data_IF_965225292716
#
_entry.id   IF_965225292716
#
_cell.length_a   1.000
_cell.length_b   1.000
_cell.length_c   1.000
_cell.angle_alpha   90.00
_cell.angle_beta   90.00
_cell.angle_gamma   90.00
#
_symmetry.space_group_name_H-M   'P 1'
#
loop_
_entity.id
_entity.type
_entity.pdbx_description
1 polymer ?
#
# COMPACT_ATOMS: atom_id res chain seq x y z
N UNK A 1 1.30 15.73 6.80
CA UNK A 1 0.85 14.53 7.59
C UNK A 1 -0.16 14.97 8.34
N UNK A 2 -1.07 15.76 8.64
CA UNK A 2 -1.99 15.74 9.03
C UNK A 2 -2.86 15.48 8.11
N UNK A 3 -3.00 15.83 7.08
CA UNK A 3 -4.30 15.52 5.72
C UNK A 3 -4.11 13.82 5.77
N UNK A 4 -3.72 13.21 6.08
CA UNK A 4 -3.40 12.23 6.06
C UNK A 4 -4.28 11.68 7.12
N UNK A 5 -3.90 12.00 8.46
CA UNK A 5 -4.92 11.34 9.19
C UNK A 5 -6.05 12.23 9.52
N UNK A 6 -6.72 12.77 8.41
CA UNK A 6 -8.43 13.48 8.21
C UNK A 6 -8.68 12.35 7.19
N UNK A 7 -8.20 11.07 6.24
CA UNK A 7 -8.31 10.50 5.31
C UNK A 7 -9.63 9.80 5.77
N UNK A 8 -10.69 9.27 5.12
CA UNK A 8 -11.70 9.16 5.62
C UNK A 8 -11.49 7.28 5.76
N UNK A 9 -11.94 6.69 7.46
CA UNK A 9 -11.73 4.80 7.28
C UNK A 9 -11.32 4.27 5.96
N UNK A 10 -12.80 4.31 5.29
CA UNK A 10 -12.77 3.74 3.73
C UNK A 10 -12.61 4.94 2.61
N UNK A 11 -11.33 5.09 2.23
CA UNK A 11 -11.92 6.16 0.73
C UNK A 11 -12.70 5.45 -0.49
N UNK A 12 -13.59 6.00 -0.12
CA UNK A 12 -14.40 5.90 -1.65
C UNK A 12 -13.94 6.48 -2.93
N UNK A 13 -12.98 5.49 -3.37
CA UNK A 13 -12.48 5.32 -4.72
C UNK A 13 -13.49 4.84 -5.87
N UNK A 14 -13.48 5.76 -6.56
CA UNK A 14 -14.40 5.15 -8.00
C UNK A 14 -13.85 4.01 -8.13
N UNK A 15 -14.79 3.33 -8.81
CA UNK A 15 -15.11 2.20 -9.51
C UNK A 15 -14.11 2.62 -10.97
N UNK A 16 -14.89 3.77 -11.78
CA UNK A 16 -13.62 3.65 -13.01
C UNK A 16 -12.81 4.25 -13.00
N UNK A 17 -11.60 4.47 -11.59
CA UNK A 17 -10.78 5.10 -11.72
C UNK A 17 -9.66 3.82 -10.88
N UNK A 18 -10.61 2.33 -10.42
CA UNK A 18 -10.07 1.11 -10.39
C UNK A 18 -9.60 0.68 -11.17
N UNK A 19 -10.74 1.01 -12.24
CA UNK A 19 -10.73 0.08 -13.64
C UNK A 19 -9.54 0.65 -14.39
N UNK A 20 -9.40 2.11 -14.53
CA UNK A 20 -8.62 2.87 -15.15
C UNK A 20 -6.72 2.34 -14.53
N UNK A 21 -7.23 2.20 -13.30
CA UNK A 21 -5.47 1.46 -12.43
C UNK A 21 -5.68 0.24 -13.43
N UNK A 22 -6.33 -0.26 -13.17
CA UNK A 22 -6.01 -1.98 -13.46
C UNK A 22 -5.42 -2.03 -14.84
N UNK A 23 -6.13 -1.59 -16.02
CA UNK A 23 -5.62 -1.21 -16.74
C UNK A 23 -4.06 -1.07 -17.37
N UNK A 24 -3.81 -0.33 -16.57
CA UNK A 24 -2.14 0.52 -16.83
C UNK A 24 -1.34 -0.63 -16.23
N UNK A 25 -1.75 -1.15 -14.95
CA UNK A 25 -1.11 -1.97 -13.97
C UNK A 25 -1.19 -3.51 -14.81
N UNK A 26 -2.04 -4.06 -15.60
CA UNK A 26 -2.25 -5.90 -15.40
C UNK A 26 -1.47 -5.66 -16.42
N UNK A 27 -0.48 -7.00 -16.48
CA UNK A 27 0.29 -7.73 -17.79
C UNK A 27 1.56 -6.51 -18.31
N UNK A 28 1.78 -5.81 -17.42
CA UNK A 28 2.89 -5.23 -18.00
C UNK A 28 3.79 -5.14 -16.92
N UNK A 29 5.12 -5.05 -17.69
CA UNK A 29 5.88 -5.28 -16.45
C UNK A 29 6.88 -4.13 -16.26
N UNK A 30 6.70 -3.27 -16.78
CA UNK A 30 7.07 -1.65 -16.09
C UNK A 30 4.91 -0.81 -16.36
N UNK A 31 4.71 -0.78 -14.70
CA UNK A 31 3.08 -0.12 -14.48
C UNK A 31 3.52 1.40 -15.14
N UNK A 32 2.30 2.31 -15.70
CA UNK A 32 2.41 3.61 -16.20
C UNK A 32 1.10 3.92 -16.79
N UNK A 33 1.05 4.88 -16.12
CA UNK A 33 -0.13 6.02 -16.55
C UNK A 33 -0.14 6.58 -18.12
N UNK A 34 -0.97 6.65 -18.93
CA UNK A 34 -1.18 7.03 -19.91
C UNK A 34 -2.06 8.37 -18.97
N UNK A 35 -2.04 9.58 -19.82
CA UNK A 35 -2.56 10.96 -19.09
C UNK A 35 -2.30 11.77 -20.72
N UNK A 36 -3.03 12.42 -21.49
CA UNK A 36 -3.19 12.98 -22.71
C UNK A 36 -2.04 12.40 -23.58
N UNK A 37 -0.65 13.15 -23.57
CA UNK A 37 -0.21 12.56 -24.24
C UNK A 37 1.65 12.64 -23.37
N UNK A 38 1.60 12.33 -22.34
CA UNK A 38 2.04 11.92 -21.35
C UNK A 38 1.60 10.26 -21.01
N UNK A 39 3.42 9.84 -20.67
CA UNK A 39 3.51 8.78 -20.29
C UNK A 39 4.21 8.54 -18.72
N UNK A 40 3.61 9.00 -17.63
CA UNK A 40 4.02 8.66 -16.29
C UNK A 40 4.43 7.05 -15.65
N UNK A 41 5.64 6.88 -15.44
CA UNK A 41 5.89 5.36 -15.21
C UNK A 41 6.20 4.95 -13.78
N UNK A 42 5.42 4.48 -13.05
CA UNK A 42 5.54 3.97 -11.95
C UNK A 42 6.40 2.81 -11.79
N UNK A 43 7.56 3.75 -11.05
CA UNK A 43 9.59 3.16 -11.07
C UNK A 43 9.04 3.39 -9.58
N UNK A 44 10.30 2.40 -9.05
CA UNK A 44 10.32 2.40 -7.91
C UNK A 44 11.08 3.81 -7.00
N UNK A 45 11.84 4.86 -8.26
CA UNK A 45 12.12 6.08 -8.27
C UNK A 45 10.85 7.04 -7.59
N UNK A 46 9.88 6.83 -8.02
CA UNK A 46 8.98 7.67 -7.46
C UNK A 46 8.34 7.41 -6.21
N UNK A 47 8.51 5.80 -6.11
CA UNK A 47 8.11 5.32 -4.33
C UNK A 47 9.10 5.82 -3.82
N UNK A 48 10.01 5.58 -3.74
CA UNK A 48 11.08 6.24 -2.80
C UNK A 48 11.22 7.69 -2.38
N UNK A 49 10.83 8.27 -3.71
CA UNK A 49 10.47 9.93 -3.42
C UNK A 49 9.51 10.27 -2.98
N UNK A 50 8.24 9.44 -2.90
CA UNK A 50 6.65 10.05 -2.37
C UNK A 50 6.96 10.01 -0.96
N UNK A 51 7.72 8.59 -0.16
CA UNK A 51 8.15 8.26 0.78
C UNK A 51 9.08 8.78 1.96
N UNK A 52 9.79 9.45 0.79
CA UNK A 52 10.96 10.04 1.15
C UNK A 52 12.10 9.05 1.90
N UNK A 53 11.82 7.47 1.40
CA UNK A 53 12.81 6.23 1.79
C UNK A 53 14.65 6.51 1.85
N UNK A 54 14.87 5.67 2.52
CA UNK A 54 16.50 5.50 2.10
C UNK A 54 16.46 4.77 1.12
N UNK A 55 17.21 5.03 0.01
CA UNK A 55 17.28 4.19 -1.00
C UNK A 55 18.15 2.75 -0.76
N UNK A 56 17.34 1.87 -0.16
CA UNK A 56 17.65 0.46 -0.06
C UNK A 56 17.76 0.09 -1.23
N UNK A 57 18.55 -1.61 -1.37
CA UNK A 57 18.15 -2.04 -2.17
C UNK A 57 18.69 -3.76 -1.44
N UNK A 58 18.83 -3.86 -0.59
CA UNK A 58 18.21 -5.45 -0.18
C UNK A 58 17.03 -5.57 -0.15
N UNK A 59 16.59 -6.62 -0.88
CA UNK A 59 15.51 -7.34 -0.79
C UNK A 59 14.68 -7.85 0.24
N UNK A 60 13.15 -7.58 0.57
CA UNK A 60 13.16 -8.66 1.76
C UNK A 60 12.99 -9.46 1.69
N UNK A 61 12.96 -10.34 2.65
CA UNK A 61 13.35 -11.84 2.96
C UNK A 61 12.06 -12.28 3.84
N UNK A 62 11.49 -13.25 3.46
CA UNK A 62 9.79 -13.73 3.87
C UNK A 62 10.27 -15.09 4.22
N UNK A 63 11.20 -16.06 4.63
CA UNK A 63 11.26 -17.22 5.41
C UNK A 63 12.56 -17.43 4.81
N UNK A 64 13.42 -18.74 6.11
CA UNK A 64 14.73 -18.98 6.39
C UNK A 64 15.09 -20.52 6.18
N UNK A 65 16.14 -21.21 5.89
CA UNK A 65 16.34 -22.81 6.09
C UNK A 65 16.53 -22.66 7.31
N UNK A 66 17.56 -21.69 7.96
CA UNK A 66 17.86 -21.47 9.28
C UNK A 66 17.11 -21.91 10.41
N UNK A 67 17.27 -23.14 11.19
CA UNK A 67 17.23 -23.02 12.12
C UNK A 67 16.97 -22.28 13.39
N UNK A 68 18.05 -21.82 13.58
CA UNK A 68 18.06 -20.29 14.45
C UNK A 68 17.38 -19.25 14.35
N UNK A 69 17.14 -19.16 12.57
CA UNK A 69 16.28 -18.06 12.21
C UNK A 69 14.83 -18.05 12.56
N UNK A 70 14.53 -19.31 12.46
CA UNK A 70 12.74 -19.86 12.01
C UNK A 70 12.97 -19.91 13.96
N UNK A 71 13.77 -20.17 14.80
CA UNK A 71 13.57 -19.59 16.31
C UNK A 71 13.56 -18.50 16.86
N UNK A 72 14.07 -17.33 16.36
CA UNK A 72 13.90 -16.25 16.59
C UNK A 72 13.23 -15.52 16.11
N UNK A 73 12.22 -15.82 14.86
CA UNK A 73 11.16 -15.36 14.63
C UNK A 73 9.97 -16.00 14.81
N UNK A 74 10.03 -17.18 15.46
CA UNK A 74 8.77 -17.58 16.34
C UNK A 74 8.83 -17.03 17.28
N UNK A 75 9.67 -16.58 18.29
CA UNK A 75 9.56 -15.95 19.49
C UNK A 75 9.12 -14.15 18.75
N UNK A 76 9.57 -13.59 18.27
CA UNK A 76 9.22 -12.30 17.44
C UNK A 76 7.35 -12.43 17.44
N UNK A 77 7.07 -13.39 16.51
CA UNK A 77 5.91 -13.77 16.11
C UNK A 77 5.06 -13.97 17.71
N UNK A 78 5.39 -14.33 18.64
CA UNK A 78 4.80 -14.43 19.52
C UNK A 78 3.94 -13.64 20.35
N UNK A 79 4.67 -12.58 20.18
CA UNK A 79 4.42 -10.82 20.72
C UNK A 79 3.37 -10.33 19.80
N UNK A 80 3.52 -10.71 18.81
CA UNK A 80 2.13 -9.59 18.13
C UNK A 80 0.61 -10.37 17.56
N UNK A 81 0.63 -11.92 17.92
CA UNK A 81 -0.30 -12.84 17.84
C UNK A 81 -1.42 -12.63 18.65
N UNK A 82 -2.96 -12.94 17.94
CA UNK A 82 -4.00 -13.33 18.74
C UNK A 82 -4.31 -14.28 19.32
N UNK A 83 -5.48 -14.93 20.00
CA UNK A 83 -5.83 -16.14 20.24
C UNK A 83 -6.34 -17.06 18.90
N UNK A 84 -5.98 -16.46 17.80
CA UNK A 84 -6.59 -16.86 16.95
C UNK A 84 -5.23 -16.98 15.67
N UNK A 85 -4.01 -16.94 16.04
CA UNK A 85 -2.58 -16.91 15.54
C UNK A 85 -2.70 -15.81 14.56
N UNK A 86 -3.25 -15.02 14.59
CA UNK A 86 -3.45 -13.92 13.57
C UNK A 86 -2.38 -12.48 14.12
N UNK A 87 -2.31 -11.41 13.36
CA UNK A 87 -1.89 -10.08 13.78
C UNK A 87 -2.14 -9.18 13.71
N UNK A 88 -3.42 -8.32 14.36
CA UNK A 88 -4.23 -7.98 14.47
C UNK A 88 -3.22 -6.81 14.55
N UNK A 89 -3.52 -5.09 13.47
CA UNK A 89 -3.09 -4.20 13.65
C UNK A 89 -3.11 -3.49 15.06
N UNK A 90 -4.31 -3.54 16.13
CA UNK A 90 -4.41 -3.02 17.40
C UNK A 90 -3.03 -3.88 18.10
N UNK A 91 -2.92 -5.02 17.45
CA UNK A 91 -1.78 -5.75 18.82
C UNK A 91 -0.34 -5.77 18.34
N UNK A 92 -0.51 -4.94 17.03
CA UNK A 92 0.92 -4.47 16.92
C UNK A 92 0.87 -3.43 17.59
N UNK A 93 0.05 -2.61 17.78
CA UNK A 93 0.33 -0.99 18.12
C UNK A 93 0.18 -1.03 19.69
N UNK A 94 -0.15 -1.97 20.52
CA UNK A 94 -0.33 -2.13 21.83
C UNK A 94 1.05 -2.57 22.25
N UNK A 95 1.84 -3.52 20.85
CA UNK A 95 3.33 -3.97 21.41
C UNK A 95 4.27 -2.57 21.08
N UNK A 96 4.02 -1.91 20.27
CA UNK A 96 4.35 -0.92 19.70
C UNK A 96 4.73 0.71 20.60
N UNK A 97 3.79 0.50 21.43
CA UNK A 97 3.48 1.83 22.30
C UNK A 97 3.82 1.36 23.71
N UNK A 98 4.20 -0.16 24.20
CA UNK A 98 4.39 -1.09 25.50
C UNK A 98 5.78 -1.01 25.85
N UNK A 99 6.55 -1.18 24.22
CA UNK A 99 7.99 -0.95 24.06
C UNK A 99 8.86 -0.92 24.71
N UNK A 100 9.91 -0.94 25.67
CA UNK A 100 10.63 0.11 26.16
C UNK A 100 12.16 -0.11 25.74
N UNK A 101 12.63 -1.27 24.72
CA UNK A 101 13.90 -1.38 23.91
C UNK A 101 13.27 -0.82 22.62
N UNK A 102 14.54 0.07 22.27
CA UNK A 102 14.58 1.04 20.95
C UNK A 102 14.15 0.23 19.85
N UNK A 103 14.88 -1.14 19.76
CA UNK A 103 15.03 -2.58 18.44
C UNK A 103 12.80 -2.83 19.02
N UNK A 104 12.88 -2.68 19.86
CA UNK A 104 11.51 -3.39 20.14
C UNK A 104 10.17 -2.28 18.85
N UNK A 105 10.62 -1.37 19.65
CA UNK A 105 9.87 -0.25 19.34
C UNK A 105 9.65 -0.08 17.46
N UNK A 106 11.07 -0.14 16.87
CA UNK A 106 11.27 0.23 15.56
C UNK A 106 11.12 -0.66 15.06
N UNK A 107 10.95 -2.06 15.41
CA UNK A 107 10.50 -3.19 14.23
C UNK A 107 8.85 -3.02 14.74
N UNK A 108 8.03 -3.01 15.79
CA UNK A 108 6.47 -2.36 15.98
C UNK A 108 5.97 -1.60 14.89
N UNK A 109 6.82 -0.30 14.77
CA UNK A 109 6.46 0.95 13.97
C UNK A 109 6.94 0.19 12.40
N UNK A 110 7.63 -0.47 12.06
CA UNK A 110 8.11 -1.06 10.49
C UNK A 110 6.97 -1.94 10.27
N UNK A 111 6.86 -2.74 10.92
CA UNK A 111 5.89 -3.75 10.94
C UNK A 111 4.17 -2.66 10.41
N UNK A 112 4.02 -2.07 11.63
CA UNK A 112 3.06 -1.38 11.83
C UNK A 112 2.60 -0.16 10.25
N UNK A 113 3.62 0.56 10.07
CA UNK A 113 3.77 1.21 8.43
C UNK A 113 3.70 0.31 7.62
N UNK A 114 4.32 -0.78 7.50
CA UNK A 114 4.14 -1.64 6.21
C UNK A 114 2.41 -2.48 5.74
N UNK A 115 2.34 -2.44 7.27
CA UNK A 115 0.81 -3.25 7.35
C UNK A 115 -0.48 -2.43 7.04
N UNK A 116 0.03 -0.89 7.55
CA UNK A 116 -1.21 0.07 7.05
C UNK A 116 -1.26 1.36 6.38
N UNK A 117 0.11 1.54 5.60
CA UNK A 117 0.51 2.55 4.69
C UNK A 117 0.66 1.68 3.32
N UNK A 118 2.25 0.81 3.82
CA UNK A 118 3.00 0.41 2.62
C UNK A 118 2.08 -0.90 1.40
N UNK A 119 1.52 -2.01 2.64
CA UNK A 119 0.47 -2.72 1.36
C UNK A 119 -0.44 -3.50 3.10
N UNK A 120 -1.71 -2.17 3.22
CA UNK A 120 -2.53 -2.78 3.93
C UNK A 120 -3.25 -3.66 3.32
N UNK A 121 -3.63 -4.84 3.95
CA UNK A 121 -4.61 -5.96 3.44
C UNK A 121 -5.45 -5.15 4.05
N UNK A 122 -6.87 -5.89 3.60
CA UNK A 122 -8.19 -5.60 4.03
C UNK A 122 -9.03 -6.50 5.08
N UNK A 123 -7.88 -6.71 5.60
CA UNK A 123 -8.58 -7.55 7.15
C UNK A 123 -7.62 -7.12 8.02
N UNK A 124 -7.24 -6.12 7.99
CA UNK A 124 -6.15 -4.91 8.72
C UNK A 124 -5.52 -6.38 9.97
N UNK A 125 -4.77 -6.86 9.31
CA UNK A 125 -3.77 -8.02 9.92
C UNK A 125 -2.89 -7.12 9.29
N UNK A 126 -1.01 -7.81 10.02
CA UNK A 126 -0.14 -7.56 9.70
C UNK A 126 0.08 -8.77 8.58
N UNK A 127 1.19 -8.73 7.90
CA UNK A 127 1.79 -10.14 7.84
C UNK A 127 2.93 -10.61 8.13
N UNK A 128 2.95 -12.20 9.49
CA UNK A 128 4.09 -12.10 10.29
C UNK A 128 5.58 -12.57 9.60
N UNK A 129 5.01 -12.69 8.44
CA UNK A 129 6.68 -13.63 7.43
C UNK A 129 8.00 -11.69 7.10
N UNK A 130 7.50 -10.74 7.33
CA UNK A 130 7.98 -9.35 7.62
C UNK A 130 8.77 -9.58 8.76
N UNK A 131 9.03 -10.09 9.72
CA UNK A 131 9.50 -10.44 10.92
C UNK A 131 11.21 -10.94 10.69
N UNK A 132 11.26 -11.78 9.25
CA UNK A 132 12.50 -12.47 9.06
C UNK A 132 13.40 -11.33 8.44
N UNK A 133 12.54 -10.65 8.08
CA UNK A 133 13.57 -9.05 7.72
C UNK A 133 13.56 -8.15 8.83
N UNK A 134 12.65 -7.85 9.85
CA UNK A 134 12.75 -6.55 10.74
C UNK A 134 13.35 -7.63 11.82
N UNK A 135 13.68 -8.53 11.74
CA UNK A 135 14.73 -9.43 12.97
C UNK A 135 15.92 -8.38 13.65
N UNK A 136 16.48 -8.12 12.58
CA UNK A 136 17.67 -7.19 13.09
C UNK A 136 16.93 -6.05 12.30
N UNK A 137 17.00 -4.90 13.35
CA UNK A 137 16.11 -3.57 13.10
C UNK A 137 17.36 -2.38 12.66
N UNK A 138 18.73 -2.96 12.65
CA UNK A 138 19.93 -1.97 11.76
C UNK A 138 20.07 -2.18 10.60
N UNK A 139 19.33 -2.99 10.13
CA UNK A 139 19.18 -3.77 8.78
C UNK A 139 17.88 -2.32 7.94
N UNK A 140 17.04 -2.43 8.58
CA UNK A 140 15.91 -1.46 7.93
C UNK A 140 16.32 -0.24 7.11
N UNK A 141 17.57 0.58 7.24
CA UNK A 141 17.60 1.81 6.58
C UNK A 141 17.89 1.56 5.03
N UNK A 142 18.77 0.06 4.74
CA UNK A 142 19.31 -0.60 3.74
C UNK A 142 18.00 -1.74 3.28
N UNK A 143 16.98 -2.05 3.64
CA UNK A 143 15.69 -2.80 2.74
C UNK A 143 15.03 -1.96 1.45
N UNK A 144 14.96 -2.53 0.46
CA UNK A 144 14.22 -2.18 -0.57
C UNK A 144 12.84 -1.56 -0.11
N UNK A 145 12.74 -1.00 0.25
CA UNK A 145 10.72 -0.41 0.44
C UNK A 145 10.17 -0.10 -0.82
N UNK A 146 10.77 0.61 -1.47
CA UNK A 146 10.40 1.08 -2.99
C UNK A 146 9.89 -0.40 -3.79
N UNK A 147 11.04 -0.98 -4.16
CA UNK A 147 10.61 -2.57 -4.84
C UNK A 147 9.60 -3.31 -3.97
N UNK A 148 9.69 -3.09 -2.66
CA UNK A 148 8.44 -4.11 -1.91
C UNK A 148 7.14 -3.63 -2.35
N UNK A 149 7.12 -2.10 -2.34
CA UNK A 149 5.78 -1.38 -2.56
C UNK A 149 5.07 -1.85 -4.10
N UNK A 150 5.76 -1.77 -4.96
CA UNK A 150 5.97 -2.05 -5.99
C UNK A 150 5.13 -3.62 -6.59
N UNK A 151 6.22 -4.44 -5.69
CA UNK A 151 5.86 -6.05 -6.12
C UNK A 151 4.60 -6.16 -5.24
N UNK A 152 3.83 -5.45 -3.93
CA UNK A 152 2.62 -5.75 -3.49
C UNK A 152 1.96 -5.31 -4.21
N UNK A 153 2.24 -4.15 -4.87
CA UNK A 153 1.06 -2.96 -5.53
C UNK A 153 0.62 -4.38 -7.00
N UNK A 154 1.64 -5.01 -7.33
CA UNK A 154 1.25 -6.01 -8.73
C UNK A 154 0.12 -7.76 -7.66
N UNK A 155 0.66 -7.67 -7.04
CA UNK A 155 0.01 -8.56 -6.11
C UNK A 155 -1.60 -8.46 -6.09
N UNK A 156 -1.63 -7.47 -5.61
CA UNK A 156 -2.89 -6.64 -4.97
C UNK A 156 -3.80 -6.22 -6.12
N UNK A 157 -3.47 -6.26 -7.57
CA UNK A 157 -4.30 -5.47 -8.92
C UNK A 157 -4.60 -6.89 -9.41
N UNK A 158 -3.33 -8.31 -9.41
CA UNK A 158 -3.74 -9.02 -9.89
C UNK A 158 -5.02 -9.92 -9.44
N UNK A 159 -4.59 -10.15 -8.25
CA UNK A 159 -5.91 -10.14 -6.70
C UNK A 159 -7.52 -9.71 -7.47
N UNK A 160 -7.15 -8.39 -7.69
CA UNK A 160 -8.18 -7.35 -7.35
C UNK A 160 -9.14 -7.92 -8.92
N UNK A 161 -8.18 -7.74 -10.31
CA UNK A 161 -8.84 -8.26 -11.40
C UNK A 161 -9.43 -9.66 -11.22
N UNK A 162 -8.42 -10.63 -10.69
CA UNK A 162 -8.85 -12.02 -10.24
C UNK A 162 -10.64 -12.39 -10.15
N UNK A 163 -10.68 -11.26 -8.74
CA UNK A 163 -12.43 -11.24 -8.24
C UNK A 163 -13.28 -10.28 -8.36
N UNK A 164 -12.45 -10.08 -10.06
CA UNK A 164 -13.78 -8.88 -10.95
C UNK A 164 -13.83 -9.84 -12.12
N UNK A 165 -13.37 -10.72 -12.53
CA UNK A 165 -13.27 -11.68 -13.50
C UNK A 165 -14.24 -13.11 -13.20
N UNK A 166 -13.96 -13.50 -11.73
CA UNK A 166 -14.99 -14.41 -11.11
C UNK A 166 -16.52 -14.33 -10.71
N UNK A 167 -16.48 -12.68 -11.06
CA UNK A 167 -18.27 -12.37 -10.68
C UNK A 167 -18.95 -12.65 -12.33
N UNK A 168 -20.55 -13.47 -12.21
CA UNK A 168 -21.11 -14.51 -12.38
C UNK A 168 -21.71 -12.98 -13.70
N UNK A 169 -21.92 -11.92 -13.26
CA UNK A 169 -22.69 -11.16 -14.16
C UNK A 169 -22.11 -9.53 -14.05
N UNK A 170 -22.47 -8.97 -15.53
CA UNK A 170 -22.28 -7.59 -15.48
C UNK A 170 -22.38 -6.57 -14.84
N UNK A 171 -23.26 -6.42 -14.09
CA UNK A 171 -24.22 -6.34 -13.16
C UNK A 171 -23.21 -6.46 -11.46
N UNK A 172 -23.15 -7.22 -11.07
CA UNK A 172 -22.01 -7.57 -10.35
C UNK A 172 -20.87 -7.47 -10.23
N UNK A 173 -20.19 -7.64 -11.89
CA UNK A 173 -18.99 -6.35 -12.10
C UNK A 173 -18.67 -5.06 -11.46
N UNK A 174 -19.85 -4.10 -11.93
CA UNK A 174 -19.97 -2.68 -12.11
C UNK A 174 -20.40 -2.57 -10.35
N UNK A 175 -20.28 -3.79 -9.19
CA UNK A 175 -20.37 -3.16 -7.89
C UNK A 175 -19.30 -3.13 -7.16
N UNK A 176 -19.04 -1.73 -6.43
CA UNK A 176 -17.92 -1.43 -5.71
C UNK A 176 -17.32 -2.39 -4.48
N UNK A 177 -16.24 -2.47 -5.54
CA UNK A 177 -15.34 -3.37 -4.80
C UNK A 177 -14.90 -2.72 -3.46
N UNK A 178 -14.75 -3.37 -1.99
CA UNK A 178 -13.44 -2.89 -1.19
C UNK A 178 -12.45 -3.62 -1.92
N UNK A 179 -11.34 -2.77 -2.55
CA UNK A 179 -10.09 -2.11 -2.37
C UNK A 179 -9.26 -2.60 -1.41
N UNK A 180 -9.11 -3.86 -0.34
CA UNK A 180 -7.70 -3.42 0.35
C UNK A 180 -6.63 -3.56 -0.69
N UNK A 181 -5.07 -3.09 0.04
CA UNK A 181 -4.10 -3.03 -0.62
C UNK A 181 -3.81 -1.56 -0.61
N UNK A 182 -2.62 -1.19 -1.12
CA UNK A 182 -1.79 -0.19 -1.27
C UNK A 182 -2.58 0.87 -2.62
N UNK A 183 -3.37 0.52 -3.39
CA UNK A 183 -4.22 0.77 -4.43
C UNK A 183 -4.81 2.56 -4.17
N UNK A 184 -5.13 2.48 -3.03
CA UNK A 184 -5.64 3.85 -2.72
C UNK A 184 -4.64 5.30 -2.84
N UNK A 185 -2.75 4.46 -2.43
CA UNK A 185 -1.99 5.98 -2.64
C UNK A 185 -1.33 5.78 -3.39
N UNK A 186 -1.68 4.81 -4.53
CA UNK A 186 -1.03 5.01 -5.96
C UNK A 186 -2.14 5.67 -6.78
N UNK A 187 -3.37 5.87 -7.08
CA UNK A 187 -4.23 6.82 -6.70
C UNK A 187 -3.91 7.82 -6.51
N UNK A 188 -3.84 8.22 -5.25
CA UNK A 188 -2.89 9.40 -4.88
C UNK A 188 -1.61 10.12 -5.56
N UNK A 189 -0.71 9.15 -5.97
CA UNK A 189 0.93 9.46 -6.60
C UNK A 189 0.23 9.84 -8.04
N UNK A 190 -0.80 9.21 -8.87
CA UNK A 190 -1.33 9.33 -9.70
C UNK A 190 -1.84 10.83 -9.83
N UNK A 191 -2.86 11.49 -8.94
CA UNK A 191 -3.24 12.84 -9.07
C UNK A 191 -2.18 13.91 -8.49
N UNK A 192 -1.05 13.29 -8.10
CA UNK A 192 0.02 14.32 -8.27
C UNK A 192 0.51 14.69 -9.15
N UNK A 193 0.37 13.88 -10.13
CA UNK A 193 0.91 13.80 -11.56
C UNK A 193 -0.36 14.46 -12.61
N UNK A 194 -1.09 14.72 -12.02
CA UNK A 194 -2.65 15.38 -13.23
C UNK A 194 -3.07 16.70 -12.45
N UNK A 195 -3.05 17.79 -13.90
CA UNK A 195 -2.94 19.13 -13.42
C UNK A 195 -4.61 18.99 -13.84
N UNK A 196 -5.57 19.60 -12.98
CA UNK A 196 -7.02 19.85 -13.03
C UNK A 196 -7.55 20.62 -13.21
N UNK A 197 -6.71 21.67 -13.29
CA UNK A 197 -7.04 23.14 -14.01
C UNK A 197 -6.94 23.03 -15.74
N UNK A 198 -7.17 21.74 -16.14
CA UNK A 198 -7.23 21.95 -17.90
C UNK A 198 -8.18 20.48 -18.22
N UNK A 199 -9.63 20.69 -17.18
CA UNK A 199 -10.56 19.62 -17.63
C UNK A 199 -11.46 20.77 -18.48
N UNK A 200 -11.18 20.28 -19.74
CA UNK A 200 -12.24 21.28 -20.89
C UNK A 200 -13.95 21.33 -20.50
N UNK A 201 -13.84 22.35 -19.83
CA UNK A 201 -15.54 23.18 -19.34
C UNK A 201 -16.08 22.82 -18.19
N UNK A 202 -15.17 22.41 -17.18
CA UNK A 202 -15.85 23.58 -16.05
C UNK A 202 -14.80 23.65 -14.97
N UNK A 203 -14.69 24.44 -14.38
CA UNK A 203 -14.10 25.66 -13.46
C UNK A 203 -14.53 24.79 -12.16
N UNK A 204 -14.57 23.62 -11.71
CA UNK A 204 -14.43 23.33 -10.28
C UNK A 204 -12.90 23.76 -9.85
N UNK A 205 -13.33 24.87 -9.11
CA UNK A 205 -12.29 25.17 -8.20
C UNK A 205 -11.79 23.69 -7.15
N UNK A 206 -10.39 23.80 -7.71
CA UNK A 206 -9.87 22.91 -6.56
C UNK A 206 -9.50 23.15 -4.80
N UNK A 207 -10.01 22.75 -4.44
CA UNK A 207 -10.16 23.32 -2.84
C UNK A 207 -7.98 22.30 -2.56
N UNK A 208 -6.88 23.46 -2.57
CA UNK A 208 -6.01 22.66 -2.71
C UNK A 208 -5.33 22.51 -1.19
N UNK A 209 -6.17 22.79 -0.03
CA UNK A 209 -6.55 22.29 0.97
C UNK A 209 -6.71 20.74 1.51
N UNK A 210 -7.26 20.41 0.78
CA UNK A 210 -7.63 19.01 0.83
C UNK A 210 -6.80 17.96 -0.10
N UNK A 211 -6.37 16.73 -0.01
CA UNK A 211 -6.07 15.59 -0.99
C UNK A 211 -6.57 16.03 -2.17
N UNK A 212 -6.42 15.84 -3.55
CA UNK A 212 -6.60 16.06 -4.84
C UNK A 212 -7.68 14.74 -5.25
N UNK A 213 -7.33 13.53 -4.08
CA UNK A 213 -8.27 12.54 -4.74
C UNK A 213 -9.78 12.72 -3.63
N UNK A 214 -10.09 13.91 -3.07
CA UNK A 214 -11.24 14.18 -2.40
C UNK A 214 -12.35 14.85 -3.43
N UNK A 215 -11.46 15.27 -4.60
CA UNK A 215 -12.14 16.02 -5.75
C UNK A 215 -12.72 15.10 -6.98
N UNK A 216 -12.07 14.09 -6.80
CA UNK A 216 -12.76 12.88 -8.18
C UNK A 216 -14.01 12.67 -8.13
N UNK A 217 -14.67 12.62 -9.23
CA UNK A 217 -15.97 11.83 -9.11
C UNK A 217 -16.10 10.98 -10.56
N UNK A 218 -17.42 10.41 -10.91
CA UNK A 218 -17.12 9.09 -11.64
C UNK A 218 -17.13 9.92 -13.07
N UNK A 219 -17.73 11.02 -13.00
CA UNK A 219 -17.31 11.97 -14.56
C UNK A 219 -16.28 12.56 -14.64
N UNK A 220 -15.33 12.34 -14.03
CA UNK A 220 -13.81 12.83 -14.34
C UNK A 220 -13.21 11.79 -15.59
N UNK A 221 -13.50 10.30 -15.28
CA UNK A 221 -13.05 9.27 -16.49
C UNK A 221 -14.18 8.69 -17.24
#
# INVERSE_FOLDING_TARGET
>A
MEALLHMPYHPIIPMNLLEMLDQHFFGIVEPYFKHKDKVIKIAKDVVDKFFDFPRGTVPFVFSSDDPQVKSEVAELRSKYIDHRNKMPIDKIEEVMLSDKVEDGFMRSFALYFISIIMCPTSYCFGNMKFLYSLRDVSVIPTLDFGQLALDFMREESERHFEMIMNRPSVEEMNKSSHTGGCIPIWGIIYLDFVDFDFIENHQSTVDYSLPRISHIKNGDF
#
